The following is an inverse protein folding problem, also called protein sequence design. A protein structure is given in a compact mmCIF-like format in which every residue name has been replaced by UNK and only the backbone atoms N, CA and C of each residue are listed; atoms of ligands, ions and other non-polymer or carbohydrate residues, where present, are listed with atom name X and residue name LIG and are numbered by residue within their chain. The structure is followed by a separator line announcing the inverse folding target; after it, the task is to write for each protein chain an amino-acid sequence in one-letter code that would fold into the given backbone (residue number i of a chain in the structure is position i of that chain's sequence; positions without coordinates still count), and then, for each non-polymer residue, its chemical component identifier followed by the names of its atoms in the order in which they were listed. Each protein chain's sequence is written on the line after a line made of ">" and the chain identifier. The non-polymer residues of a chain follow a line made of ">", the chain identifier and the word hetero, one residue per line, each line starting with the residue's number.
data_IF_804238499109
#
_entry.id   IF_804238499109
#
_cell.length_a   1.000
_cell.length_b   1.000
_cell.length_c   1.000
_cell.angle_alpha   90.00
_cell.angle_beta   90.00
_cell.angle_gamma   90.00
#
_symmetry.space_group_name_H-M   'P 1'
#
loop_
_entity.id
_entity.type
_entity.pdbx_description
1 polymer ?
#
# COMPACT_ATOMS: atom_id res chain seq x y z
N UNK A 1 17.97 17.62 1.32
CA UNK A 1 17.45 17.12 -0.22
C UNK A 1 16.57 16.09 0.51
N UNK A 2 15.54 16.05 -0.14
CA UNK A 2 14.88 14.94 -0.20
C UNK A 2 15.47 13.51 -1.13
N UNK A 3 15.62 12.69 -0.64
CA UNK A 3 16.39 11.35 -1.54
C UNK A 3 15.24 10.68 -1.73
N UNK A 4 14.92 10.98 -3.21
CA UNK A 4 13.80 10.08 -3.74
C UNK A 4 14.77 8.48 -4.09
N UNK A 5 13.39 7.87 -3.99
CA UNK A 5 14.42 6.63 -4.73
C UNK A 5 13.32 4.59 -4.92
N UNK A 6 12.86 4.94 -6.43
CA UNK A 6 11.87 3.88 -6.15
C UNK A 6 12.53 2.46 -5.33
N UNK A 7 11.45 1.76 -5.04
CA UNK A 7 12.26 0.24 -4.31
C UNK A 7 11.25 -0.88 -4.95
N UNK A 8 12.08 -2.01 -5.04
CA UNK A 8 11.30 -3.26 -5.06
C UNK A 8 11.59 -4.31 -3.87
N UNK A 9 10.99 -4.32 -2.62
CA UNK A 9 11.14 -5.04 -1.66
C UNK A 9 10.86 -6.39 -2.07
N UNK A 10 11.43 -7.32 -2.21
CA UNK A 10 11.61 -8.71 -2.72
C UNK A 10 11.60 -9.64 -1.96
N UNK A 11 10.27 -10.35 -1.43
CA UNK A 11 10.16 -11.68 -0.69
C UNK A 11 10.14 -13.04 -1.24
N UNK A 12 9.87 -12.84 -2.74
CA UNK A 12 9.45 -13.99 -3.04
C UNK A 12 9.72 -14.22 -5.14
N UNK A 13 10.49 -13.30 -5.37
CA UNK A 13 10.91 -13.13 -6.42
C UNK A 13 10.28 -13.48 -7.49
N UNK A 14 9.57 -12.83 -7.35
CA UNK A 14 7.82 -12.69 -8.11
C UNK A 14 7.95 -11.53 -9.32
N UNK A 15 9.43 -10.34 -8.58
CA UNK A 15 9.12 -9.43 -9.65
C UNK A 15 10.33 -9.90 -11.06
N UNK A 16 10.21 -9.79 -12.15
CA UNK A 16 11.55 -9.81 -13.23
C UNK A 16 12.28 -9.56 -12.92
N UNK A 17 13.33 -10.07 -12.97
CA UNK A 17 15.35 -9.80 -12.64
C UNK A 17 15.71 -8.25 -13.41
N UNK A 18 14.69 -8.36 -15.01
CA UNK A 18 15.14 -6.92 -15.91
C UNK A 18 14.59 -5.95 -15.15
N UNK A 19 13.57 -5.49 -14.45
CA UNK A 19 12.65 -4.56 -13.46
C UNK A 19 13.96 -3.47 -13.49
N UNK A 20 14.90 -3.81 -12.73
CA UNK A 20 16.22 -2.63 -12.62
C UNK A 20 16.76 -2.18 -13.64
N UNK A 21 16.84 -2.98 -14.96
CA UNK A 21 17.28 -2.75 -16.35
C UNK A 21 16.63 -1.69 -17.53
N UNK A 22 15.38 -2.44 -17.07
CA UNK A 22 13.94 -1.47 -17.63
C UNK A 22 13.65 0.38 -17.57
N UNK A 23 14.88 0.88 -16.75
CA UNK A 23 15.09 2.55 -17.28
C UNK A 23 14.14 3.37 -15.78
N UNK A 24 14.18 2.58 -14.91
CA UNK A 24 12.90 2.78 -14.00
C UNK A 24 13.35 3.55 -13.16
N UNK A 25 14.76 3.18 -12.46
CA UNK A 25 15.59 3.51 -11.65
C UNK A 25 15.29 2.94 -9.98
N UNK A 26 14.54 1.81 -10.30
CA UNK A 26 14.14 0.82 -9.57
C UNK A 26 15.24 0.43 -9.11
N UNK A 27 15.71 -0.13 -7.16
CA UNK A 27 16.34 -0.55 -6.37
C UNK A 27 15.68 -1.70 -6.01
N UNK A 28 16.06 -2.65 -6.18
CA UNK A 28 15.67 -3.94 -5.46
C UNK A 28 16.45 -4.13 -4.13
N UNK A 29 15.55 -4.34 -3.24
CA UNK A 29 16.05 -5.10 -2.02
C UNK A 29 15.57 -6.22 -1.59
N UNK A 30 16.36 -7.00 -1.50
CA UNK A 30 16.65 -9.10 -2.21
C UNK A 30 16.28 -9.38 -0.25
N UNK A 31 14.93 -9.30 -0.04
CA UNK A 31 14.58 -9.86 1.25
C UNK A 31 14.20 -11.67 1.59
N UNK A 32 14.00 -12.24 0.71
CA UNK A 32 13.55 -13.83 -0.18
C UNK A 32 14.11 -14.70 1.52
N UNK A 33 15.27 -14.24 1.65
CA UNK A 33 16.21 -15.57 2.74
C UNK A 33 15.64 -15.04 4.04
N UNK A 34 14.75 -14.05 4.70
CA UNK A 34 14.66 -13.73 5.61
C UNK A 34 13.22 -14.60 6.05
N UNK A 35 13.64 -15.26 6.64
CA UNK A 35 12.32 -16.40 7.61
C UNK A 35 11.18 -15.55 8.72
N UNK A 36 9.91 -16.55 8.56
CA UNK A 36 9.33 -15.49 9.18
C UNK A 36 8.64 -14.30 8.68
N UNK A 37 8.33 -14.46 7.75
CA UNK A 37 7.79 -12.80 6.58
C UNK A 37 6.29 -13.16 6.11
N UNK A 38 5.97 -14.59 6.04
CA UNK A 38 4.83 -14.92 5.58
C UNK A 38 3.71 -14.80 5.55
N UNK A 39 3.08 -13.62 5.60
CA UNK A 39 1.45 -13.24 6.35
C UNK A 39 1.78 -12.46 7.94
N UNK A 40 2.66 -13.11 8.70
CA UNK A 40 3.03 -12.80 9.88
C UNK A 40 4.39 -12.63 9.49
N UNK A 41 4.67 -11.51 10.40
CA UNK A 41 6.50 -11.05 10.61
C UNK A 41 6.92 -11.24 12.49
N UNK A 42 7.82 -12.01 11.89
CA UNK A 42 8.11 -12.05 13.64
C UNK A 42 9.25 -11.10 13.74
N UNK A 43 9.73 -10.92 15.13
CA UNK A 43 10.49 -9.65 15.83
C UNK A 43 11.78 -9.50 15.20
N UNK A 44 12.49 -10.82 14.70
CA UNK A 44 13.59 -11.13 14.35
C UNK A 44 13.80 -10.42 12.98
N UNK A 45 12.29 -10.98 11.85
CA UNK A 45 12.31 -10.97 10.41
C UNK A 45 12.31 -9.52 10.69
N UNK A 46 11.51 -8.52 11.57
CA UNK A 46 11.35 -7.23 11.52
C UNK A 46 12.34 -6.26 11.65
N UNK A 47 12.82 -6.98 12.73
CA UNK A 47 14.37 -6.19 12.71
C UNK A 47 15.39 -6.02 12.01
N UNK A 48 15.48 -7.74 11.14
CA UNK A 48 16.47 -7.50 9.82
C UNK A 48 16.12 -6.77 8.25
N UNK A 49 14.65 -6.65 8.46
CA UNK A 49 13.65 -5.94 7.42
C UNK A 49 14.47 -3.99 7.36
N UNK A 50 14.15 -4.13 9.05
CA UNK A 50 14.78 -2.37 9.31
C UNK A 50 16.10 -2.15 8.89
N UNK A 51 17.20 -3.34 9.28
CA UNK A 51 18.22 -3.29 9.44
C UNK A 51 18.89 -3.41 7.49
N UNK A 52 18.25 -3.79 6.96
CA UNK A 52 18.33 -3.47 5.49
C UNK A 52 17.58 -2.53 5.01
N UNK A 53 16.61 -1.89 4.95
CA UNK A 53 15.89 -0.66 4.35
C UNK A 53 16.56 0.84 5.60
N UNK A 54 17.63 0.73 6.66
CA UNK A 54 18.17 1.68 7.16
C UNK A 54 18.24 2.98 6.07
N UNK A 55 19.33 2.51 5.30
CA UNK A 55 19.44 3.56 4.02
C UNK A 55 18.43 4.35 3.11
N UNK A 56 17.25 3.41 3.32
CA UNK A 56 16.07 3.87 2.18
C UNK A 56 15.29 4.92 2.83
N UNK A 57 14.71 5.82 1.86
CA UNK A 57 13.70 6.88 2.03
C UNK A 57 12.25 6.45 2.12
N UNK A 58 11.61 7.33 2.64
CA UNK A 58 10.10 6.79 2.24
C UNK A 58 9.17 7.25 1.00
N UNK A 59 10.51 8.24 0.58
CA UNK A 59 10.07 9.03 -0.61
C UNK A 59 10.23 8.38 -2.01
N UNK A 60 9.39 8.41 -3.20
CA UNK A 60 9.20 7.65 -4.40
C UNK A 60 8.31 6.36 -4.50
N UNK A 61 7.97 6.08 -5.32
CA UNK A 61 7.10 4.26 -5.95
C UNK A 61 7.73 3.18 -5.09
N UNK A 62 7.35 2.34 -4.23
CA UNK A 62 7.80 1.35 -3.89
C UNK A 62 7.01 -0.44 -4.54
N UNK A 63 7.26 -0.73 -5.01
CA UNK A 63 6.29 -2.17 -5.02
C UNK A 63 7.00 -3.12 -3.71
N UNK A 64 5.90 -3.40 -3.24
CA UNK A 64 5.78 -4.95 -2.46
C UNK A 64 5.78 -5.48 -3.07
N UNK A 65 6.09 -7.03 -2.17
CA UNK A 65 5.33 -8.18 -2.99
C UNK A 65 3.91 -8.32 -2.70
N UNK A 66 3.87 -9.92 -2.76
CA UNK A 66 2.36 -10.33 -2.82
C UNK A 66 1.74 -9.70 -1.44
N UNK A 67 0.00 -9.84 -1.61
CA UNK A 67 -0.15 -9.50 -0.17
C UNK A 67 -0.36 -9.74 0.88
N UNK A 68 0.88 -10.95 0.67
CA UNK A 68 1.08 -11.63 2.60
C UNK A 68 1.90 -10.66 3.01
N UNK A 69 2.70 -9.48 2.76
CA UNK A 69 3.45 -8.65 2.56
C UNK A 69 3.00 -7.29 2.50
N UNK A 70 1.80 -6.86 2.48
CA UNK A 70 1.19 -5.96 2.81
C UNK A 70 1.94 -4.87 4.05
N UNK A 71 2.14 -5.72 5.30
CA UNK A 71 2.80 -5.13 6.18
C UNK A 71 3.93 -4.28 6.13
N UNK A 72 4.46 -4.67 4.92
CA UNK A 72 5.52 -3.84 4.63
C UNK A 72 6.21 -2.75 4.65
N UNK A 73 4.71 -1.79 4.29
CA UNK A 73 3.83 -0.41 4.41
C UNK A 73 4.77 0.46 5.93
N UNK A 74 4.43 -0.47 6.84
CA UNK A 74 4.92 0.31 8.37
C UNK A 74 6.21 -0.11 8.05
N UNK A 75 7.58 -0.31 7.45
CA UNK A 75 8.63 -0.02 7.52
C UNK A 75 9.19 1.27 6.66
N UNK A 76 8.36 1.54 5.84
CA UNK A 76 8.57 2.77 5.01
C UNK A 76 7.41 4.32 5.84
N UNK A 77 6.07 3.70 6.72
CA UNK A 77 5.65 4.58 7.39
C UNK A 77 6.56 4.87 8.82
N UNK A 78 7.45 4.31 9.53
CA UNK A 78 8.66 4.16 10.62
C UNK A 78 9.68 5.42 10.18
N UNK A 79 9.14 5.38 8.97
CA UNK A 79 10.70 6.51 8.77
C UNK A 79 10.16 8.38 8.78
N UNK A 80 8.90 8.35 9.13
CA UNK A 80 8.22 9.42 8.89
C UNK A 80 8.37 10.00 10.08
N UNK A 81 8.96 10.56 10.49
CA UNK A 81 9.36 11.77 11.62
C UNK A 81 8.25 12.82 11.67
N UNK A 82 7.40 13.20 10.82
CA UNK A 82 6.61 14.52 11.09
C UNK A 82 4.92 14.08 11.22
N UNK A 83 4.30 14.65 11.27
CA UNK A 83 2.61 14.13 11.67
C UNK A 83 2.47 14.10 9.97
N UNK A 84 1.58 13.65 9.80
CA UNK A 84 1.50 12.81 8.33
C UNK A 84 -0.32 12.07 8.32
N UNK A 85 -1.14 11.77 7.42
CA UNK A 85 -1.82 10.95 7.34
C UNK A 85 -1.51 9.90 6.17
N UNK A 86 -2.20 8.68 6.65
CA UNK A 86 -1.89 7.31 5.39
C UNK A 86 -3.07 7.07 4.66
N UNK A 87 -3.11 6.84 3.36
CA UNK A 87 -4.37 6.66 2.53
C UNK A 87 -3.80 5.34 2.49
N UNK A 88 -4.86 4.40 2.40
CA UNK A 88 -4.92 3.00 2.16
C UNK A 88 -6.04 2.77 1.25
N UNK A 89 -5.83 2.13 0.05
CA UNK A 89 -6.36 1.79 -0.87
C UNK A 89 -6.12 0.06 -0.95
N UNK A 90 -7.53 -0.68 -0.44
CA UNK A 90 -7.34 -1.96 0.08
C UNK A 90 -9.03 -2.41 -0.19
N UNK A 91 -9.03 -4.22 -0.70
CA UNK A 91 -10.16 -4.69 -0.29
C UNK A 91 -10.61 -4.91 1.00
N UNK A 92 -9.40 -5.57 1.79
CA UNK A 92 -9.12 -5.57 2.91
C UNK A 92 -9.23 -4.68 3.94
N UNK A 93 -9.75 -4.23 5.29
CA UNK A 93 -9.86 -3.73 6.58
C UNK A 93 -8.34 -3.39 6.57
N UNK A 94 -7.41 -4.26 6.78
CA UNK A 94 -6.23 -5.02 7.27
C UNK A 94 -6.00 -4.08 8.86
N UNK A 95 -7.33 -3.91 9.59
CA UNK A 95 -7.75 -3.62 11.12
C UNK A 95 -7.98 -4.65 11.67
N UNK A 96 -7.67 -5.95 11.84
CA UNK A 96 -8.10 -7.35 12.10
C UNK A 96 -7.39 -6.96 13.94
N UNK A 97 -7.95 -7.12 14.83
CA UNK A 97 -7.55 -7.82 16.07
C UNK A 97 -6.10 -8.75 16.12
N UNK A 98 -4.98 -8.46 16.44
CA UNK A 98 -4.09 -9.43 16.30
C UNK A 98 -4.46 -10.61 16.96
N UNK A 99 -4.10 -11.55 16.11
CA UNK A 99 -4.21 -13.11 17.01
C UNK A 99 -2.98 -13.59 17.63
N UNK A 100 -2.01 -12.96 17.88
CA UNK A 100 -0.73 -13.04 18.73
C UNK A 100 -0.46 -11.83 19.46
N UNK A 101 -0.83 -11.25 20.36
CA UNK A 101 -0.50 -10.11 21.14
C UNK A 101 0.61 -9.08 20.41
N UNK A 102 1.45 -8.19 19.68
CA UNK A 102 2.07 -7.51 19.09
C UNK A 102 2.82 -8.07 18.37
N UNK A 103 2.31 -8.74 17.37
CA UNK A 103 2.95 -9.89 16.28
C UNK A 103 2.28 -9.31 15.11
N UNK A 104 3.00 -8.15 13.96
CA UNK A 104 2.08 -7.69 12.74
C UNK A 104 1.91 -9.04 11.93
N UNK A 105 0.65 -8.98 11.39
CA UNK A 105 0.70 -9.31 10.08
C UNK A 105 -0.16 -8.51 8.89
N UNK A 106 -0.26 -9.31 7.71
CA UNK A 106 -0.91 -8.37 6.75
C UNK A 106 -2.36 -8.32 7.41
N UNK A 107 -3.36 -8.94 7.94
CA UNK A 107 -4.56 -8.22 8.54
C UNK A 107 -4.77 -7.33 10.22
N UNK A 108 -3.76 -6.74 10.03
CA UNK A 108 -3.23 -6.26 11.27
C UNK A 108 -2.83 -5.07 11.07
N UNK A 109 -1.92 -4.74 9.84
CA UNK A 109 -0.57 -3.81 10.36
C UNK A 109 -0.96 -2.34 10.30
N UNK A 110 -2.24 -1.92 9.69
CA UNK A 110 -3.34 -0.29 9.54
C UNK A 110 -3.33 -0.40 10.72
N UNK A 111 -3.97 -1.38 11.49
CA UNK A 111 -4.74 -1.32 13.43
C UNK A 111 -2.91 -0.91 13.87
N UNK A 112 -2.05 -1.87 13.81
CA UNK A 112 -0.86 -1.75 14.64
C UNK A 112 -0.20 -0.44 14.67
N UNK A 113 -0.14 -0.14 13.00
CA UNK A 113 0.39 1.26 12.49
C UNK A 113 -0.25 2.58 13.50
N UNK A 114 -1.77 2.75 13.25
CA UNK A 114 -2.53 3.72 13.42
C UNK A 114 -2.49 3.80 15.12
N UNK A 115 -2.25 3.12 16.03
CA UNK A 115 -2.23 2.63 17.14
C UNK A 115 -0.76 3.10 17.56
N UNK A 116 0.18 2.71 16.96
CA UNK A 116 1.82 3.03 17.58
C UNK A 116 2.81 4.29 17.25
N UNK A 117 2.13 4.95 15.88
CA UNK A 117 2.85 5.36 15.23
C UNK A 117 2.34 6.97 15.68
N UNK A 118 3.20 7.35 16.11
CA UNK A 118 3.31 9.13 17.54
C UNK A 118 2.77 10.17 16.17
N UNK A 119 3.39 9.95 14.70
CA UNK A 119 3.58 11.33 13.87
C UNK A 119 2.00 10.27 12.82
N UNK A 120 1.42 9.71 13.35
CA UNK A 120 0.36 9.20 12.09
C UNK A 120 -0.69 9.99 12.89
N UNK A 121 -1.22 10.83 12.08
CA UNK A 121 -2.40 11.63 12.97
C UNK A 121 -3.95 11.22 12.27
N UNK A 122 -4.03 10.24 11.01
CA UNK A 122 -5.12 9.62 11.06
C UNK A 122 -4.84 8.62 9.35
N UNK A 123 -5.70 7.70 9.63
CA UNK A 123 -5.69 6.58 8.56
C UNK A 123 -6.94 6.36 7.81
N UNK A 124 -6.85 7.00 6.45
CA UNK A 124 -8.09 7.09 5.22
C UNK A 124 -8.18 5.51 4.66
N UNK A 125 -9.02 4.75 4.85
CA UNK A 125 -9.37 3.41 4.26
C UNK A 125 -9.95 3.51 3.32
N UNK A 126 -10.27 3.00 2.16
CA UNK A 126 -10.69 3.16 1.06
C UNK A 126 -11.00 1.99 0.00
N UNK A 127 -12.03 1.56 -0.12
CA UNK A 127 -12.06 0.25 -0.64
C UNK A 127 -12.45 -0.30 -0.12
N UNK A 128 -13.06 -1.00 0.80
CA UNK A 128 -13.70 -2.14 1.61
C UNK A 128 -15.17 -1.93 1.74
N UNK A 129 -16.36 -2.81 1.41
CA UNK A 129 -17.34 -2.72 2.28
C UNK A 129 -17.90 -2.31 3.35
N UNK A 130 -19.35 -1.75 3.20
CA UNK A 130 -19.63 -0.88 4.28
C UNK A 130 -19.66 -1.92 5.76
N UNK A 131 -20.09 -3.19 5.25
CA UNK A 131 -20.29 -4.07 6.63
C UNK A 131 -19.00 -4.45 6.90
N UNK A 132 -17.56 -4.41 6.19
CA UNK A 132 -16.26 -5.11 6.76
C UNK A 132 -16.10 -4.08 7.37
N UNK A 133 -16.19 -2.65 7.24
CA UNK A 133 -15.93 -1.44 7.78
C UNK A 133 -16.55 -1.39 9.39
N UNK A 134 -17.66 -1.89 9.64
CA UNK A 134 -18.49 -1.95 10.53
C UNK A 134 -17.88 -2.39 11.91
N UNK A 135 -17.07 -3.83 11.29
CA UNK A 135 -15.95 -4.85 12.29
C UNK A 135 -14.86 -4.15 12.54
N UNK A 136 -14.83 -2.69 12.25
CA UNK A 136 -13.56 -1.95 12.82
C UNK A 136 -13.19 -1.84 14.04
N UNK A 137 -12.62 -2.06 15.22
CA UNK A 137 -12.96 -1.77 16.42
C UNK A 137 -13.28 -0.23 16.74
N UNK A 138 -13.88 0.30 17.78
CA UNK A 138 -14.50 1.52 17.29
C UNK A 138 -13.43 2.46 18.10
N UNK A 139 -12.20 2.01 18.67
CA UNK A 139 -11.65 2.77 19.29
C UNK A 139 -10.33 3.59 18.13
N UNK A 140 -10.29 3.31 17.20
CA UNK A 140 -9.64 3.78 15.92
C UNK A 140 -10.84 5.01 15.69
N UNK A 141 -11.90 5.44 16.24
CA UNK A 141 -12.99 6.47 16.08
C UNK A 141 -12.16 7.98 15.65
N UNK A 142 -12.30 8.67 15.20
CA UNK A 142 -11.40 10.10 15.27
C UNK A 142 -9.81 10.09 14.54
N UNK A 143 -9.74 9.09 14.61
CA UNK A 143 -8.48 8.72 13.54
C UNK A 143 -8.58 7.85 12.28
N UNK A 144 -9.70 6.95 12.27
CA UNK A 144 -9.79 6.92 11.39
C UNK A 144 -11.27 7.34 10.35
N UNK A 145 -10.61 7.54 8.95
CA UNK A 145 -11.83 7.51 8.03
C UNK A 145 -11.93 6.65 7.10
N UNK A 146 -13.27 6.40 6.92
CA UNK A 146 -13.31 5.14 6.03
C UNK A 146 -14.31 5.85 5.14
N UNK A 147 -14.01 4.99 3.67
CA UNK A 147 -14.46 5.39 2.52
C UNK A 147 -15.38 3.96 2.19
N UNK A 148 -16.25 3.76 1.82
CA UNK A 148 -16.55 1.89 1.29
C UNK A 148 -16.75 2.52 -0.39
N UNK A 149 -16.68 0.98 -0.79
CA UNK A 149 -16.99 0.64 -2.15
C UNK A 149 -18.22 0.87 -2.80
N UNK A 150 -19.05 1.02 -1.71
CA UNK A 150 -20.53 1.68 -2.13
C UNK A 150 -20.95 3.14 -1.97
N UNK A 151 -20.02 3.50 -1.16
CA UNK A 151 -19.81 5.32 -1.28
C UNK A 151 -19.08 5.65 -2.49
N UNK A 152 -18.06 4.73 -3.02
CA UNK A 152 -17.25 4.96 -3.89
C UNK A 152 -18.14 5.08 -5.46
N UNK A 153 -18.89 3.91 -5.68
CA UNK A 153 -19.91 3.48 -6.71
C UNK A 153 -21.24 4.46 -6.55
N UNK A 154 -21.93 4.56 -5.68
CA UNK A 154 -23.07 5.74 -5.48
C UNK A 154 -22.28 7.68 -5.42
N UNK A 155 -20.57 7.58 -5.72
CA UNK A 155 -20.46 9.01 -5.85
C UNK A 155 -20.16 9.89 -4.77
N UNK A 156 -20.57 9.10 -3.51
CA UNK A 156 -20.63 10.07 -2.05
C UNK A 156 -19.54 10.56 -1.07
N UNK A 157 -18.57 9.86 -2.08
CA UNK A 157 -16.85 10.37 -1.79
C UNK A 157 -16.98 11.37 -1.24
N UNK A 158 -17.48 12.28 -2.06
CA UNK A 158 -17.22 13.96 -1.15
C UNK A 158 -17.75 14.24 0.03
N UNK A 159 -19.06 13.21 0.38
CA UNK A 159 -19.13 13.58 1.87
C UNK A 159 -18.53 13.65 3.04
N UNK A 160 -17.23 12.50 2.65
CA UNK A 160 -16.37 11.78 3.58
C UNK A 160 -15.32 13.23 3.63
N UNK A 161 -15.09 13.65 2.74
CA UNK A 161 -14.08 14.70 2.50
C UNK A 161 -13.89 15.84 3.84
N UNK A 162 -15.22 16.29 4.10
CA UNK A 162 -15.15 17.01 5.78
C UNK A 162 -14.83 16.27 6.64
N UNK A 163 -14.76 15.31 7.00
CA UNK A 163 -13.93 14.10 7.95
C UNK A 163 -12.10 14.54 8.14
N UNK A 164 -11.65 14.41 6.63
CA UNK A 164 -10.16 14.42 6.45
C UNK A 164 -9.39 15.52 7.00
N UNK A 165 -8.30 15.17 7.62
CA UNK A 165 -7.88 16.51 8.10
C UNK A 165 -6.40 16.52 6.72
N UNK A 166 -6.81 17.31 5.95
CA UNK A 166 -6.33 18.09 4.75
C UNK A 166 -4.61 18.78 4.72
N UNK A 167 -4.25 18.99 6.26
CA UNK A 167 -3.21 19.88 6.29
C UNK A 167 -2.22 19.10 6.54
N UNK A 168 -2.01 17.53 6.81
CA UNK A 168 -1.00 16.74 7.18
C UNK A 168 -0.73 16.14 5.47
N UNK A 169 0.61 16.06 5.31
CA UNK A 169 0.81 15.42 4.10
C UNK A 169 0.83 13.84 4.26
N UNK A 170 0.61 13.17 3.09
CA UNK A 170 0.59 11.56 2.71
C UNK A 170 1.47 10.73 2.40
N UNK A 171 0.95 9.20 3.28
CA UNK A 171 1.65 8.68 2.54
C UNK A 171 0.69 7.78 2.08
N UNK A 172 0.74 7.18 0.88
CA UNK A 172 -0.34 6.14 0.14
C UNK A 172 -0.02 4.52 0.29
N UNK A 173 -0.69 3.60 0.51
CA UNK A 173 -0.76 2.53 0.12
C UNK A 173 -1.61 1.68 -0.56
N UNK A 174 -1.66 0.95 -1.43
CA UNK A 174 -1.81 0.27 -2.64
C UNK A 174 -2.05 -1.23 -2.26
N UNK A 175 -3.05 -1.89 -1.42
CA UNK A 175 -3.08 -2.96 -2.10
C UNK A 175 -3.89 -3.39 -3.77
N UNK A 176 -3.91 -4.08 -4.76
CA UNK A 176 -3.96 -4.13 -5.58
C UNK A 176 -5.34 -5.06 -5.49
N UNK A 177 -5.33 -5.67 -4.36
CA UNK A 177 -7.03 -6.55 -4.14
C UNK A 177 -8.01 -6.00 -4.12
N UNK A 178 -7.85 -4.20 -3.74
CA UNK A 178 -8.83 -3.12 -4.08
C UNK A 178 -9.57 -3.17 -5.40
N UNK A 179 -8.83 -3.65 -6.52
CA UNK A 179 -9.35 -3.77 -7.76
C UNK A 179 -10.23 -4.68 -8.47
N UNK A 180 -11.11 -4.57 -9.75
CA UNK A 180 -11.52 -5.75 -10.32
C UNK A 180 -10.76 -7.33 -10.67
N UNK A 181 -10.89 -7.93 -11.54
CA UNK A 181 -10.56 -8.71 -12.04
C UNK A 181 -10.29 -8.33 -13.28
N UNK A 182 -10.41 -7.20 -13.66
CA UNK A 182 -9.64 -6.84 -15.10
C UNK A 182 -8.24 -6.45 -14.61
N UNK A 183 -8.40 -5.45 -13.47
CA UNK A 183 -7.31 -4.75 -12.92
C UNK A 183 -5.67 -5.23 -12.52
N UNK A 184 -6.49 -6.46 -11.59
CA UNK A 184 -5.54 -7.35 -10.93
C UNK A 184 -5.65 -8.74 -10.25
N UNK A 185 -4.40 -9.28 -9.97
CA UNK A 185 -5.23 -10.78 -9.83
C UNK A 185 -3.89 -11.38 -8.63
N UNK A 186 -4.59 -11.03 -7.40
CA UNK A 186 -3.63 -11.21 -6.01
C UNK A 186 -3.95 -12.63 -5.86
N UNK A 187 -2.95 -13.03 -4.67
CA UNK A 187 -3.35 -13.62 -3.93
C UNK A 187 -4.31 -13.87 -2.45
N UNK A 188 -5.38 -13.19 -2.86
CA UNK A 188 -6.15 -12.57 -1.77
C UNK A 188 -7.59 -12.37 -2.34
N UNK A 189 -8.73 -12.61 -2.20
CA UNK A 189 -10.30 -11.83 -2.76
C UNK A 189 -9.99 -10.76 -3.29
N UNK A 190 -10.80 -11.04 -4.52
CA UNK A 190 -10.53 -9.53 -5.25
C UNK A 190 -11.78 -8.43 -4.87
N UNK A 191 -11.55 -7.11 -4.72
CA UNK A 191 -12.89 -5.91 -4.98
C UNK A 191 -13.27 -5.77 -6.25
N UNK A 192 -13.59 -4.53 -6.23
CA UNK A 192 -14.57 -4.64 -7.46
C UNK A 192 -14.21 -2.89 -8.24
N UNK A 193 -13.18 -2.36 -7.96
CA UNK A 193 -12.53 -1.00 -8.12
C UNK A 193 -11.64 -1.63 -9.69
N UNK A 194 -12.41 -0.31 -10.88
CA UNK A 194 -11.71 -0.23 -12.09
C UNK A 194 -10.18 0.45 -11.58
N UNK A 195 -9.10 0.08 -12.45
CA UNK A 195 -8.34 0.70 -12.40
C UNK A 195 -8.60 2.69 -12.69
N UNK A 196 -9.24 2.68 -13.43
CA UNK A 196 -9.59 4.30 -14.00
C UNK A 196 -9.97 4.68 -12.52
N UNK A 197 -10.80 4.28 -11.93
CA UNK A 197 -11.45 4.97 -10.60
C UNK A 197 -10.51 5.04 -9.32
N UNK A 198 -9.18 4.38 -9.18
CA UNK A 198 -8.26 4.38 -8.15
C UNK A 198 -7.70 5.41 -9.13
N UNK A 199 -7.09 5.74 -10.10
CA UNK A 199 -6.15 6.52 -10.86
C UNK A 199 -7.32 8.00 -10.75
N UNK A 200 -8.41 7.86 -10.48
CA UNK A 200 -9.24 9.23 -10.51
C UNK A 200 -8.96 9.48 -8.82
N UNK A 201 -9.18 8.66 -7.65
CA UNK A 201 -8.68 8.67 -6.57
C UNK A 201 -7.34 8.97 -5.99
N UNK A 202 -6.69 8.41 -6.84
CA UNK A 202 -5.29 9.21 -6.40
C UNK A 202 -4.59 10.62 -6.81
N UNK A 203 -5.07 10.93 -8.06
CA UNK A 203 -5.49 11.95 -8.54
C UNK A 203 -5.67 13.42 -7.62
N UNK A 204 -7.20 12.85 -7.58
CA UNK A 204 -7.89 13.64 -5.91
C UNK A 204 -6.55 13.86 -4.65
N UNK A 205 -6.14 12.49 -4.50
CA UNK A 205 -4.83 12.63 -3.24
C UNK A 205 -4.00 14.11 -3.58
N UNK A 206 -3.40 13.93 -4.64
CA UNK A 206 -2.08 14.59 -5.22
C UNK A 206 -2.26 16.30 -5.67
N UNK A 207 -4.01 16.23 -6.05
CA UNK A 207 -3.92 17.76 -6.46
C UNK A 207 -4.44 18.26 -4.64
N UNK A 208 -4.79 17.47 -3.64
CA UNK A 208 -5.20 18.39 -2.51
C UNK A 208 -4.10 18.03 -1.51
N UNK A 209 -3.41 17.16 -1.11
CA UNK A 209 -2.37 17.05 -0.50
C UNK A 209 -0.92 16.96 -0.90
N UNK A 210 0.53 16.77 -0.33
CA UNK A 210 1.66 16.65 -0.74
C UNK A 210 1.75 15.47 -0.47
N UNK A 211 2.23 14.84 -1.43
CA UNK A 211 1.95 13.13 -1.21
C UNK A 211 3.98 13.24 -0.94
N UNK A 212 4.04 12.27 0.61
CA UNK A 212 5.42 11.51 0.72
C UNK A 212 6.18 10.47 -0.16
N UNK A 213 5.04 9.80 -0.66
CA UNK A 213 5.88 8.22 -1.17
C UNK A 213 4.53 7.74 -0.82
N UNK A 214 4.52 6.61 -2.45
CA UNK A 214 3.69 5.74 -2.42
C UNK A 214 4.04 4.06 -2.61
N UNK A 215 3.51 2.88 -1.94
CA UNK A 215 3.50 1.50 -1.99
C UNK A 215 2.42 1.16 -3.00
N UNK A 216 3.21 -0.11 -4.04
CA UNK A 216 1.93 -1.26 -4.23
C UNK A 216 2.25 -2.81 -3.90
N UNK A 217 1.26 -2.92 -3.72
CA UNK A 217 1.14 -4.46 -2.82
C UNK A 217 0.50 -5.01 -4.16
N UNK A 218 0.07 -6.56 -3.55
CA UNK A 218 -0.88 -7.31 -4.11
C UNK A 218 -0.64 -8.16 -5.46
N UNK A 219 0.28 -8.67 -5.42
CA UNK A 219 1.26 -9.54 -7.25
C UNK A 219 0.25 -11.06 -6.63
N UNK A 220 -0.10 -11.99 -7.62
CA UNK A 220 -0.49 -13.40 -7.25
C UNK A 220 0.66 -14.14 -6.92
N UNK A 221 0.02 -15.31 -6.62
CA UNK A 221 1.12 -16.26 -5.83
C UNK A 221 2.27 -17.22 -6.20
N UNK A 222 3.57 -16.90 -6.56
CA UNK A 222 3.94 -18.01 -7.24
C UNK A 222 4.12 -19.40 -7.53
N UNK A 223 3.11 -19.96 -6.02
CA UNK A 223 3.07 -21.02 -5.49
C UNK A 223 1.51 -21.82 -7.21
N UNK A 224 1.31 -20.50 -7.41
CA UNK A 224 -0.34 -21.00 -8.63
C UNK A 224 0.39 -21.91 -9.74
N UNK A 225 -0.93 -22.52 -10.32
CA UNK A 225 -0.55 -23.25 -11.23
C UNK A 225 0.08 -22.61 -12.72
N UNK A 226 1.09 -23.26 -13.26
CA UNK A 226 1.59 -22.83 -14.26
C UNK A 226 1.13 -21.47 -15.08
N UNK A 227 -0.40 -22.07 -15.64
CA UNK A 227 -1.26 -21.83 -16.70
C UNK A 227 -1.82 -20.90 -16.28
N UNK A 228 -2.60 -20.46 -15.03
CA UNK A 228 -3.07 -19.30 -13.95
C UNK A 228 -2.03 -18.20 -13.79
N UNK A 229 -0.58 -18.69 -13.56
CA UNK A 229 0.44 -18.07 -13.13
C UNK A 229 0.90 -16.97 -14.16
N UNK A 230 0.84 -17.37 -15.57
CA UNK A 230 1.03 -16.96 -16.93
C UNK A 230 0.31 -15.67 -17.53
N UNK A 231 -0.88 -15.61 -16.98
CA UNK A 231 -1.78 -14.82 -17.20
C UNK A 231 -2.10 -13.80 -16.55
N UNK A 232 -1.83 -14.08 -14.94
CA UNK A 232 -2.09 -13.76 -13.87
C UNK A 232 -0.99 -12.30 -13.89
N UNK A 233 0.37 -13.01 -13.86
CA UNK A 233 1.55 -12.26 -13.76
C UNK A 233 1.31 -10.69 -14.98
N UNK A 234 0.83 -11.42 -16.65
CA UNK A 234 0.62 -10.80 -17.22
C UNK A 234 -0.81 -9.20 -16.71
N UNK A 235 -1.41 -9.53 -16.32
CA UNK A 235 -2.58 -8.53 -16.16
C UNK A 235 -1.22 -7.73 -14.94
N UNK A 236 -0.87 -8.35 -13.88
CA UNK A 236 -0.69 -7.41 -12.66
C UNK A 236 0.64 -6.69 -13.29
N UNK A 237 1.85 -7.15 -14.47
CA UNK A 237 2.48 -6.18 -14.63
C UNK A 237 1.99 -5.45 -15.65
N UNK A 238 0.78 -5.76 -16.33
CA UNK A 238 0.24 -4.12 -17.25
C UNK A 238 -0.03 -3.27 -16.08
N UNK A 239 -0.72 -3.55 -15.17
CA UNK A 239 -1.43 -2.55 -14.07
C UNK A 239 -0.34 -1.86 -13.47
N UNK A 240 0.28 -2.47 -12.93
CA UNK A 240 2.27 -2.43 -12.08
C UNK A 240 3.21 -1.50 -12.79
N UNK A 241 2.67 -1.50 -14.71
CA UNK A 241 3.72 -0.43 -15.46
C UNK A 241 2.48 0.86 -15.61
N UNK A 242 1.05 0.68 -15.44
CA UNK A 242 0.39 1.54 -15.88
C UNK A 242 -0.03 2.70 -14.45
N UNK A 243 0.23 2.00 -13.05
CA UNK A 243 0.13 2.67 -12.31
C UNK A 243 1.44 3.40 -11.60
N UNK A 244 2.89 2.70 -12.29
CA UNK A 244 3.67 3.51 -12.42
C UNK A 244 3.88 4.26 -12.96
N UNK A 245 3.72 4.76 -14.22
CA UNK A 245 3.55 5.47 -15.30
C UNK A 245 2.82 6.88 -14.69
N UNK A 246 1.75 6.56 -14.22
CA UNK A 246 0.65 7.73 -13.54
C UNK A 246 1.30 8.14 -12.65
N UNK A 247 1.90 7.82 -11.67
CA UNK A 247 2.14 8.44 -10.10
C UNK A 247 3.58 8.91 -10.39
N UNK A 248 4.03 8.44 -11.72
CA UNK A 248 5.92 8.92 -11.68
C UNK A 248 5.11 10.01 -12.53
N UNK A 249 4.09 10.52 -13.62
CA UNK A 249 3.72 11.78 -13.90
C UNK A 249 3.27 12.53 -12.40
N UNK A 250 2.23 12.15 -11.95
CA UNK A 250 2.16 13.38 -10.59
C UNK A 250 2.89 13.40 -10.25
N UNK A 251 4.17 13.19 -9.23
CA UNK A 251 5.41 13.49 -8.77
C UNK A 251 5.92 14.17 -9.94
N UNK A 252 5.76 13.98 -10.94
CA UNK A 252 6.57 15.45 -11.92
C UNK A 252 5.60 16.61 -11.59
N UNK A 253 4.47 16.73 -11.96
CA UNK A 253 3.71 17.64 -11.67
C UNK A 253 3.57 18.56 -10.35
N UNK A 254 3.37 17.41 -9.54
CA UNK A 254 3.14 18.07 -8.44
C UNK A 254 4.40 17.85 -7.28
N UNK A 255 5.38 17.71 -7.33
CA UNK A 255 6.77 17.16 -6.36
C UNK A 255 7.62 18.77 -6.93
N UNK A 256 7.00 19.76 -6.89
CA UNK A 256 7.46 21.42 -7.13
C UNK A 256 8.98 21.65 -6.28
N UNK A 257 9.10 20.95 -4.93
CA UNK A 257 10.30 21.11 -3.88
C UNK A 257 11.06 20.37 -4.55
N UNK A 258 12.46 20.25 -5.87
CA UNK A 258 13.51 19.82 -5.75
C UNK A 258 13.99 21.43 -5.77
#
# INVERSE_FOLDING_TARGET
>A
MKITQNIILDFSHIYPEDNEERGRGLKRIDLSDIEGTNMYCTKEAENEIRRRLAACSPHGIHFLDNGNYHYATKFFAEKISFPFSLVLYDHHSDMQPSLFPGMLSCGNWAAELLRSHASLRQLILVGPEQKSMEEIPPEFKGKLVCISMEEIDEHMVDQKLSEIQMKPPVYISIDKDVLDRNGARTNWNQGSMSLRILEKLLLQVFEHQNVIGVDICGECSPMEPMQELLKDEKINMMTNDALYSFLSGLFQIFDTDS
#
